data_IF_212512697785
#
_entry.id   IF_212512697785
#
_cell.length_a   1.000
_cell.length_b   1.000
_cell.length_c   1.000
_cell.angle_alpha   90.00
_cell.angle_beta   90.00
_cell.angle_gamma   90.00
#
_symmetry.space_group_name_H-M   'P 1'
#
loop_
_entity.id
_entity.type
_entity.pdbx_description
1 polymer ?
#
# COMPACT_ATOMS: atom_id res chain seq x y z
N UNK A 1 -28.76 65.81 18.13
CA UNK A 1 -27.19 65.10 17.87
C UNK A 1 -27.06 64.04 18.76
N UNK A 2 -28.05 63.68 20.10
CA UNK A 2 -27.65 62.28 20.58
C UNK A 2 -28.11 61.02 19.64
N UNK A 3 -29.05 61.02 18.52
CA UNK A 3 -29.00 59.92 18.34
C UNK A 3 -28.43 59.47 16.91
N UNK A 4 -27.78 60.57 16.31
CA UNK A 4 -26.79 60.44 15.64
C UNK A 4 -25.37 59.99 15.66
N UNK A 5 -25.24 60.08 16.78
CA UNK A 5 -24.17 59.56 17.72
C UNK A 5 -24.29 58.27 17.76
N UNK A 6 -25.73 57.50 18.88
CA UNK A 6 -25.56 56.54 19.07
C UNK A 6 -25.78 55.16 18.04
N UNK A 7 -26.24 55.98 16.57
CA UNK A 7 -26.37 55.16 14.81
C UNK A 7 -25.08 55.03 14.68
N UNK A 8 -24.14 55.89 14.71
CA UNK A 8 -22.60 55.59 14.46
C UNK A 8 -21.71 54.82 14.88
N UNK A 9 -22.18 54.82 16.35
CA UNK A 9 -21.58 54.09 17.25
C UNK A 9 -21.91 52.70 17.14
N UNK A 10 -22.89 52.44 17.02
CA UNK A 10 -23.75 50.97 16.47
C UNK A 10 -23.38 50.72 15.60
N UNK A 11 -23.09 51.24 14.00
CA UNK A 11 -22.43 50.44 13.11
C UNK A 11 -20.98 50.33 13.23
N UNK A 12 -20.47 51.45 13.69
CA UNK A 12 -18.63 50.71 14.21
C UNK A 12 -18.30 49.75 15.24
N UNK A 13 -19.42 49.19 16.12
CA UNK A 13 -19.47 48.27 16.89
C UNK A 13 -20.05 46.87 15.88
N UNK A 14 -21.11 46.78 15.49
CA UNK A 14 -21.43 45.77 14.28
C UNK A 14 -20.35 45.23 13.18
N UNK A 15 -19.52 46.42 12.86
CA UNK A 15 -18.06 46.48 11.95
C UNK A 15 -17.08 45.44 12.30
N UNK A 16 -16.93 46.04 14.08
CA UNK A 16 -15.58 44.86 14.38
C UNK A 16 -15.99 44.08 15.40
N UNK A 17 -17.45 43.85 15.24
CA UNK A 17 -17.94 42.26 15.27
C UNK A 17 -17.49 40.96 14.20
N UNK A 18 -17.90 41.45 13.15
CA UNK A 18 -18.20 41.10 11.46
C UNK A 18 -16.45 40.73 11.44
N UNK A 19 -15.65 41.79 11.99
CA UNK A 19 -14.33 41.74 11.55
C UNK A 19 -13.62 40.70 12.36
N UNK A 20 -13.93 40.69 13.94
CA UNK A 20 -13.53 39.42 14.62
C UNK A 20 -14.16 38.39 14.42
N UNK A 21 -15.43 38.06 14.17
CA UNK A 21 -16.11 36.58 13.56
C UNK A 21 -15.26 36.25 12.27
N UNK A 22 -15.07 36.96 11.49
CA UNK A 22 -14.22 36.64 10.22
C UNK A 22 -12.65 36.17 10.60
N UNK A 23 -12.05 37.02 11.39
CA UNK A 23 -10.53 36.23 12.24
C UNK A 23 -10.63 35.02 12.77
N UNK A 24 -11.71 34.90 13.57
CA UNK A 24 -11.92 33.56 14.35
C UNK A 24 -12.56 32.45 13.59
N UNK A 25 -13.37 32.81 12.18
CA UNK A 25 -13.28 31.86 11.00
C UNK A 25 -12.63 31.40 10.88
N UNK A 26 -11.21 31.98 10.11
CA UNK A 26 -10.13 31.61 9.45
C UNK A 26 -9.19 30.76 10.49
N UNK A 27 -8.98 31.29 11.55
CA UNK A 27 -8.45 30.34 12.68
C UNK A 27 -8.78 29.48 13.05
N UNK A 28 -10.21 29.19 13.06
CA UNK A 28 -10.70 27.87 13.12
C UNK A 28 -10.49 27.15 11.98
N UNK A 29 -10.29 27.77 10.37
CA UNK A 29 -10.02 26.55 9.05
C UNK A 29 -8.93 26.54 9.33
N UNK A 30 -7.90 27.41 9.26
CA UNK A 30 -6.38 26.92 9.87
C UNK A 30 -6.33 25.85 10.46
N UNK A 31 -6.88 25.64 12.22
CA UNK A 31 -6.63 25.08 13.13
C UNK A 31 -7.19 23.37 12.82
N UNK A 32 -8.54 23.41 11.75
CA UNK A 32 -9.05 22.14 11.31
C UNK A 32 -8.13 21.29 10.15
N UNK A 33 -7.28 22.49 9.06
CA UNK A 33 -6.51 21.97 8.35
C UNK A 33 -5.27 21.20 8.95
N UNK A 34 -4.65 22.04 10.01
CA UNK A 34 -3.47 21.51 10.94
C UNK A 34 -3.96 20.40 11.75
N UNK A 35 -5.08 19.91 11.88
CA UNK A 35 -5.23 18.87 12.79
C UNK A 35 -5.49 17.72 11.75
N UNK A 36 -6.36 17.91 10.47
CA UNK A 36 -5.80 17.09 9.43
C UNK A 36 -4.68 16.60 8.70
N UNK A 37 -3.62 17.61 8.89
CA UNK A 37 -1.82 16.82 8.16
C UNK A 37 -2.10 16.45 9.37
N UNK A 38 -1.57 16.98 10.75
CA UNK A 38 -1.04 16.14 11.56
C UNK A 38 -1.49 14.79 11.81
N UNK A 39 -2.77 14.50 11.27
CA UNK A 39 -3.53 12.74 11.05
C UNK A 39 -3.07 12.45 10.18
N UNK A 40 -3.05 12.85 9.51
CA UNK A 40 -2.02 12.05 8.17
C UNK A 40 -0.90 11.53 7.52
N UNK A 41 0.19 12.81 9.01
CA UNK A 41 1.52 12.59 9.57
C UNK A 41 2.10 11.65 10.10
N UNK A 42 0.90 11.24 11.07
CA UNK A 42 1.05 10.29 12.40
C UNK A 42 0.81 8.87 11.91
N UNK A 43 -0.47 8.96 10.78
CA UNK A 43 -1.11 7.76 10.44
C UNK A 43 0.11 7.17 9.02
N UNK A 44 0.91 8.03 8.73
CA UNK A 44 1.93 7.57 7.28
C UNK A 44 2.91 7.00 8.45
N UNK A 45 3.21 7.52 9.67
CA UNK A 45 4.35 7.12 10.04
C UNK A 45 4.25 6.49 11.23
N UNK A 46 2.77 5.56 11.25
CA UNK A 46 2.48 4.19 12.12
C UNK A 46 2.51 2.89 10.84
N UNK A 47 1.66 3.30 9.55
CA UNK A 47 2.54 2.49 8.15
C UNK A 47 3.66 2.25 8.02
N UNK A 48 4.58 3.29 7.79
CA UNK A 48 6.04 2.68 7.82
C UNK A 48 6.92 1.88 9.24
N UNK A 49 5.86 1.73 10.08
CA UNK A 49 6.59 0.90 11.41
C UNK A 49 5.64 -0.37 11.30
N UNK A 50 4.73 -0.44 10.71
CA UNK A 50 3.98 -1.36 10.40
C UNK A 50 4.72 -2.35 9.41
N UNK A 51 4.96 -1.55 8.54
CA UNK A 51 5.87 -2.04 7.39
C UNK A 51 7.12 -2.98 7.44
N UNK A 52 7.18 -4.31 7.20
CA UNK A 52 7.63 -4.95 8.09
C UNK A 52 8.94 -5.95 7.24
N UNK A 53 8.62 -5.72 5.70
CA UNK A 53 9.80 -6.03 4.30
C UNK A 53 8.90 -5.05 3.40
N UNK A 54 10.10 -4.03 2.67
CA UNK A 54 9.90 -3.29 1.53
C UNK A 54 11.20 -3.69 0.67
N UNK A 55 10.53 -4.38 -0.47
CA UNK A 55 11.46 -4.44 -1.31
C UNK A 55 10.95 -3.56 -2.20
N UNK A 56 12.21 -2.39 -2.92
CA UNK A 56 11.41 -1.24 -3.85
C UNK A 56 12.37 -1.67 -5.17
N UNK A 57 13.21 -2.88 -5.13
CA UNK A 57 13.75 -3.23 -6.49
C UNK A 57 14.51 -2.30 -7.40
N UNK A 58 14.92 -1.03 -6.11
CA UNK A 58 16.24 -0.22 -7.50
C UNK A 58 17.00 -0.81 -7.24
N UNK A 59 17.88 0.32 -8.11
CA UNK A 59 19.44 -0.83 -8.25
C UNK A 59 20.19 -0.45 -9.68
N UNK A 60 20.89 -1.00 -9.94
CA UNK A 60 21.23 -1.19 -11.52
C UNK A 60 21.26 -1.89 -12.46
N UNK A 61 21.03 -2.04 -13.66
CA UNK A 61 20.52 -3.01 -14.59
C UNK A 61 21.45 -4.11 -14.54
N UNK A 62 20.79 -5.51 -14.57
CA UNK A 62 21.42 -6.31 -14.13
C UNK A 62 21.99 -6.75 -12.52
N UNK A 63 21.64 -5.95 -11.75
CA UNK A 63 22.14 -6.25 -10.36
C UNK A 63 21.34 -7.50 -10.17
N UNK A 64 22.32 -8.56 -8.94
CA UNK A 64 21.15 -9.56 -8.31
C UNK A 64 21.20 -9.44 -7.50
N UNK A 65 21.54 -8.22 -6.57
CA UNK A 65 20.76 -8.25 -4.99
C UNK A 65 20.14 -6.89 -4.88
N UNK A 66 19.21 -6.81 -3.83
CA UNK A 66 18.32 -5.50 -3.57
C UNK A 66 18.54 -5.34 -2.17
N UNK A 67 17.54 -4.15 -1.78
CA UNK A 67 17.50 -4.15 0.02
C UNK A 67 16.01 -4.13 0.31
N UNK A 68 16.05 -4.72 1.88
CA UNK A 68 14.80 -4.11 2.18
C UNK A 68 14.67 -2.74 3.05
N UNK A 69 14.04 -2.21 2.66
CA UNK A 69 13.98 -1.03 3.28
C UNK A 69 12.84 -0.58 4.16
N UNK A 70 12.24 -1.71 4.97
CA UNK A 70 11.54 -1.54 6.25
C UNK A 70 12.42 -1.01 7.18
N UNK A 71 11.81 -0.90 8.24
CA UNK A 71 12.78 -0.45 9.24
C UNK A 71 13.26 -1.75 10.13
N UNK A 72 13.18 -3.12 9.38
CA UNK A 72 13.72 -4.02 10.17
C UNK A 72 14.81 -4.51 9.13
N UNK A 73 14.88 -4.14 7.79
CA UNK A 73 16.37 -4.20 6.79
C UNK A 73 16.76 -5.57 6.71
N UNK A 74 15.87 -6.80 6.31
CA UNK A 74 16.01 -8.34 6.09
C UNK A 74 17.03 -8.75 5.27
N UNK A 75 18.12 -9.00 5.32
CA UNK A 75 18.81 -9.50 4.60
C UNK A 75 19.72 -10.64 5.02
N UNK A 76 20.22 -11.79 4.54
CA UNK A 76 20.38 -11.66 2.77
C UNK A 76 19.04 -12.10 2.12
N UNK A 77 18.76 -10.92 1.10
CA UNK A 77 17.85 -11.31 -0.01
C UNK A 77 18.76 -11.96 -1.11
N UNK A 78 18.09 -13.48 -1.32
CA UNK A 78 19.51 -14.16 -2.25
C UNK A 78 18.27 -14.57 -3.52
N UNK A 79 18.65 -13.93 -4.73
CA UNK A 79 18.22 -13.96 -6.17
C UNK A 79 19.23 -15.38 -6.08
N UNK A 80 18.05 -16.34 -6.73
CA UNK A 80 18.33 -17.55 -7.91
C UNK A 80 18.04 -17.57 -9.23
N UNK A 81 18.98 -18.60 -9.86
CA UNK A 81 18.90 -18.12 -11.43
C UNK A 81 19.21 -16.97 -11.85
N UNK A 82 19.23 -16.85 -13.12
CA UNK A 82 19.33 -14.96 -13.64
C UNK A 82 18.32 -14.30 -13.63
N UNK A 83 17.61 -14.58 -12.26
CA UNK A 83 16.69 -13.02 -11.49
C UNK A 83 17.41 -11.93 -11.20
N UNK A 84 17.12 -10.60 -12.03
CA UNK A 84 17.47 -9.73 -11.22
C UNK A 84 17.02 -8.34 -11.54
N UNK A 85 17.71 -7.30 -11.07
CA UNK A 85 17.06 -5.80 -11.62
C UNK A 85 17.03 -5.26 -12.80
N UNK A 86 16.38 -5.31 -13.58
CA UNK A 86 16.43 -4.31 -14.79
C UNK A 86 15.82 -2.97 -14.64
N UNK A 87 16.41 -2.21 -15.54
CA UNK A 87 16.42 -0.75 -15.99
C UNK A 87 15.23 -0.55 -17.32
N UNK A 88 14.68 -1.50 -18.02
CA UNK A 88 14.53 -1.23 -19.12
C UNK A 88 12.74 -0.95 -19.19
N UNK A 89 12.30 -1.80 -18.52
CA UNK A 89 10.89 -1.38 -17.85
C UNK A 89 10.62 -1.20 -16.30
N UNK A 90 9.93 -0.44 -15.52
CA UNK A 90 10.12 -0.24 -14.07
C UNK A 90 8.19 0.50 -13.76
N UNK A 91 7.87 0.31 -12.69
CA UNK A 91 6.89 0.98 -12.09
C UNK A 91 6.86 2.23 -11.42
N UNK A 92 7.93 2.57 -11.13
CA UNK A 92 9.04 3.34 -10.16
C UNK A 92 10.03 3.57 -9.64
N UNK A 93 10.96 4.86 -9.63
CA UNK A 93 12.52 4.42 -9.12
C UNK A 93 12.89 3.95 -10.07
N UNK A 94 13.77 3.27 -10.32
CA UNK A 94 15.02 3.26 -11.38
C UNK A 94 15.43 1.69 -11.73
N UNK A 95 14.70 0.96 -11.43
CA UNK A 95 15.05 -0.91 -11.71
C UNK A 95 13.26 -1.11 -10.95
N UNK A 96 13.35 -2.54 -11.56
CA UNK A 96 11.98 -3.43 -11.09
C UNK A 96 12.99 -4.67 -11.48
N UNK A 97 12.02 -6.03 -10.20
CA UNK A 97 12.80 -7.17 -10.11
C UNK A 97 11.96 -7.99 -11.74
N UNK A 98 13.16 -8.39 -12.64
CA UNK A 98 12.82 -9.27 -13.83
C UNK A 98 13.01 -10.77 -13.95
N UNK A 99 12.24 -11.63 -13.56
CA UNK A 99 12.04 -12.98 -13.39
C UNK A 99 11.66 -13.29 -14.91
N UNK A 100 12.16 -14.60 -15.50
CA UNK A 100 11.99 -15.20 -17.31
C UNK A 100 10.62 -16.22 -16.79
N UNK A 101 10.30 -16.54 -15.68
CA UNK A 101 9.18 -17.73 -15.53
C UNK A 101 10.26 -19.34 -15.94
N UNK A 102 11.34 -19.22 -15.42
CA UNK A 102 12.44 -20.60 -15.27
C UNK A 102 13.38 -20.08 -14.46
N UNK A 103 12.78 -20.86 -12.96
CA UNK A 103 14.62 -21.08 -12.18
C UNK A 103 14.62 -19.47 -11.63
N UNK A 104 13.94 -18.39 -12.07
CA UNK A 104 14.30 -16.95 -11.45
C UNK A 104 13.34 -16.98 -10.27
N UNK A 105 13.74 -16.55 -9.36
CA UNK A 105 13.16 -16.14 -7.84
C UNK A 105 13.92 -15.58 -6.81
N UNK A 106 13.34 -15.25 -5.80
CA UNK A 106 14.34 -14.60 -5.11
C UNK A 106 13.96 -15.38 -3.31
N UNK A 107 14.60 -15.56 -2.22
CA UNK A 107 14.72 -16.12 -0.60
C UNK A 107 14.55 -15.05 0.22
N UNK A 108 13.96 -15.08 0.96
CA UNK A 108 14.34 -14.13 2.51
C UNK A 108 13.79 -15.45 3.38
N UNK A 109 15.05 -15.60 4.70
CA UNK A 109 15.10 -16.53 5.54
C UNK A 109 13.75 -16.43 6.55
N UNK A 110 13.10 -16.97 7.02
CA UNK A 110 12.02 -17.24 7.71
C UNK A 110 11.97 -16.05 8.77
N UNK A 111 11.06 -15.36 9.33
CA UNK A 111 11.11 -14.40 10.70
C UNK A 111 9.06 -14.65 11.03
N UNK A 112 8.69 -14.01 12.05
CA UNK A 112 8.04 -13.88 12.83
C UNK A 112 7.08 -12.33 12.28
N UNK A 113 8.09 -11.69 11.44
CA UNK A 113 7.63 -10.42 10.70
C UNK A 113 7.03 -11.08 9.71
N UNK A 114 6.61 -11.66 8.79
CA UNK A 114 5.33 -12.58 7.89
C UNK A 114 4.68 -13.81 8.22
N UNK A 115 4.14 -13.75 9.91
CA UNK A 115 3.45 -14.73 10.21
C UNK A 115 1.73 -14.23 9.99
N UNK A 116 1.77 -14.16 8.66
CA UNK A 116 0.16 -13.56 8.10
C UNK A 116 -0.55 -14.04 8.14
N UNK A 117 -0.85 -15.54 8.68
CA UNK A 117 -1.92 -16.42 8.85
C UNK A 117 -1.96 -16.85 10.76
N UNK A 118 -1.45 -16.41 11.84
CA UNK A 118 -0.64 -17.15 12.95
C UNK A 118 -1.78 -16.38 13.77
N UNK A 119 -2.69 -15.72 13.72
CA UNK A 119 -3.89 -14.89 14.54
C UNK A 119 -4.74 -14.58 13.99
N UNK A 120 -5.80 -15.06 13.93
CA UNK A 120 -7.49 -14.41 13.73
C UNK A 120 -7.49 -13.18 13.83
N UNK A 121 -7.25 -12.23 14.86
CA UNK A 121 -7.40 -10.96 15.19
C UNK A 121 -6.57 -10.05 14.52
N UNK A 122 -5.29 -10.19 13.86
CA UNK A 122 -4.22 -9.60 13.18
C UNK A 122 -4.74 -9.21 11.81
N UNK A 123 -4.45 -7.95 11.55
CA UNK A 123 -4.71 -7.31 10.04
C UNK A 123 -3.29 -7.21 9.79
N UNK A 124 -3.40 -7.93 8.07
CA UNK A 124 -2.10 -8.25 7.39
C UNK A 124 -2.52 -7.76 6.23
N UNK A 125 -1.36 -6.77 5.59
CA UNK A 125 -1.78 -6.33 3.93
C UNK A 125 -0.20 -6.67 3.37
N UNK A 126 -0.36 -7.37 1.95
CA UNK A 126 0.66 -7.57 1.34
C UNK A 126 0.33 -7.11 -0.33
N UNK A 127 1.08 -6.29 -0.65
CA UNK A 127 1.19 -5.44 -1.40
C UNK A 127 2.04 -5.22 -2.94
N UNK A 128 1.71 -5.20 -4.42
CA UNK A 128 3.12 -5.22 -5.33
C UNK A 128 2.41 -4.55 -6.20
N UNK A 129 3.32 -4.10 -7.22
CA UNK A 129 3.19 -4.18 -8.72
C UNK A 129 3.75 -5.15 -9.41
N UNK A 130 2.60 -5.58 -10.44
CA UNK A 130 3.31 -6.55 -11.61
C UNK A 130 2.82 -6.66 -13.06
N UNK A 131 3.55 -6.50 -13.82
CA UNK A 131 3.50 -6.81 -14.98
C UNK A 131 3.78 -8.62 -15.53
N UNK A 132 3.00 -9.08 -16.13
CA UNK A 132 3.28 -10.13 -17.23
C UNK A 132 3.65 -10.55 -17.65
N UNK A 133 4.39 -11.71 -18.07
CA UNK A 133 4.44 -11.82 -19.51
C UNK A 133 4.09 -13.54 -19.81
N UNK A 134 3.64 -14.39 -18.91
CA UNK A 134 3.15 -15.33 -18.91
C UNK A 134 1.79 -15.32 -18.31
N UNK A 135 0.68 -16.03 -18.88
CA UNK A 135 -0.30 -16.30 -18.54
C UNK A 135 -0.85 -17.81 -17.70
N UNK A 136 -0.05 -18.55 -17.65
CA UNK A 136 0.09 -20.08 -17.55
C UNK A 136 -0.12 -19.61 -15.59
N UNK A 137 -0.30 -21.45 -15.14
CA UNK A 137 -0.09 -21.48 -13.40
C UNK A 137 1.40 -20.88 -13.15
N UNK A 138 1.63 -19.94 -12.35
CA UNK A 138 2.11 -18.99 -11.38
C UNK A 138 2.20 -18.82 -10.15
N UNK A 139 3.36 -18.73 -9.53
CA UNK A 139 3.67 -18.21 -7.88
C UNK A 139 4.07 -16.71 -7.53
N UNK A 140 3.16 -15.38 -6.82
CA UNK A 140 3.56 -14.12 -6.95
C UNK A 140 5.21 -14.07 -5.54
N UNK A 141 4.38 -14.51 -4.28
CA UNK A 141 4.63 -15.04 -3.40
C UNK A 141 4.12 -16.09 -2.61
N UNK A 142 4.76 -16.87 -1.66
CA UNK A 142 4.97 -17.68 -0.74
C UNK A 142 5.25 -18.13 0.61
N UNK A 143 4.98 -18.86 1.83
CA UNK A 143 5.80 -19.35 2.56
C UNK A 143 5.32 -21.00 2.24
N UNK A 144 6.72 -22.13 2.60
CA UNK A 144 6.34 -23.17 2.57
C UNK A 144 7.70 -24.21 3.88
N UNK A 145 6.69 -24.77 4.44
CA UNK A 145 6.99 -25.75 5.17
C UNK A 145 6.93 -27.29 4.90
N UNK A 146 5.63 -27.91 4.49
CA UNK A 146 5.45 -28.99 4.27
C UNK A 146 3.84 -29.11 4.01
N UNK A 147 3.65 -30.28 4.10
CA UNK A 147 2.32 -30.69 3.49
C UNK A 147 1.26 -29.33 3.64
N UNK A 148 0.37 -29.12 4.60
CA UNK A 148 -0.79 -27.99 5.10
C UNK A 148 0.13 -26.65 5.46
N UNK A 149 1.66 -26.46 5.70
CA UNK A 149 1.96 -25.89 6.27
C UNK A 149 2.70 -25.04 5.29
N UNK A 150 1.79 -24.06 4.48
CA UNK A 150 1.43 -23.52 3.08
C UNK A 150 1.02 -21.95 3.10
N UNK A 151 1.24 -21.05 2.41
CA UNK A 151 0.15 -20.51 1.78
C UNK A 151 1.05 -19.99 0.74
N UNK A 152 0.43 -19.40 0.05
CA UNK A 152 0.55 -18.43 -1.58
C UNK A 152 -0.36 -17.26 -2.35
N UNK A 153 0.08 -16.49 -2.66
CA UNK A 153 -0.31 -15.57 -3.52
C UNK A 153 0.02 -15.83 -5.49
N UNK A 154 -0.68 -16.51 -6.33
CA UNK A 154 -1.38 -17.11 -7.29
C UNK A 154 -1.78 -16.49 -8.20
N UNK A 155 -1.10 -17.09 -9.77
CA UNK A 155 -2.37 -17.01 -10.70
C UNK A 155 -2.29 -18.12 -11.55
N UNK A 156 -3.79 -18.30 -11.34
CA UNK A 156 -4.65 -19.42 -12.40
C UNK A 156 -6.20 -18.78 -12.84
N UNK A 157 -5.46 -18.30 -14.29
CA UNK A 157 -6.98 -17.73 -15.21
C UNK A 157 -7.96 -16.55 -14.09
N UNK A 158 -6.50 -15.95 -13.30
CA UNK A 158 -7.06 -15.02 -12.36
C UNK A 158 -6.45 -15.23 -10.98
N UNK A 159 -6.26 -13.95 -10.09
CA UNK A 159 -5.54 -13.99 -8.96
C UNK A 159 -6.05 -14.74 -7.43
N UNK A 160 -5.36 -15.54 -7.09
CA UNK A 160 -5.67 -16.39 -6.13
C UNK A 160 -4.58 -16.05 -5.01
N UNK A 161 -5.61 -16.59 -3.87
CA UNK A 161 -4.83 -16.92 -2.12
C UNK A 161 -5.10 -18.24 -2.03
N UNK A 162 -4.24 -19.25 -1.61
CA UNK A 162 -4.70 -20.38 -0.81
C UNK A 162 -3.40 -20.62 0.08
N UNK A 163 -4.17 -21.40 1.27
CA UNK A 163 -3.24 -21.92 2.28
C UNK A 163 -3.53 -23.29 2.91
N UNK A 164 -2.63 -23.71 3.21
CA UNK A 164 -3.20 -25.40 3.23
C UNK A 164 -4.02 -25.43 5.09
N UNK A 165 -3.91 -24.19 5.79
CA UNK A 165 -4.84 -24.20 6.47
C UNK A 165 -6.18 -23.95 6.55
N UNK A 166 -6.28 -23.90 5.48
CA UNK A 166 -8.36 -24.10 5.44
C UNK A 166 -8.35 -22.63 5.10
N UNK A 167 -7.92 -21.74 4.33
CA UNK A 167 -7.92 -20.15 4.03
C UNK A 167 -7.46 -20.51 2.13
N UNK A 168 -8.81 -20.25 1.54
CA UNK A 168 -8.71 -20.31 -0.26
C UNK A 168 -9.24 -18.77 -0.57
N UNK A 169 -9.03 -18.10 -1.42
CA UNK A 169 -9.37 -17.05 -2.15
C UNK A 169 -9.63 -17.83 -3.90
N UNK A 170 -10.42 -17.91 -4.37
CA UNK A 170 -10.76 -18.42 -5.71
C UNK A 170 -10.62 -17.69 -6.76
N UNK A 171 -9.23 -17.84 -7.52
CA UNK A 171 -8.90 -16.97 -8.62
C UNK A 171 -9.84 -16.49 -9.39
N UNK A 172 -9.70 -14.89 -9.46
CA UNK A 172 -10.51 -14.01 -9.55
C UNK A 172 -10.02 -13.30 -10.56
N UNK A 173 -10.50 -12.19 -11.66
CA UNK A 173 -10.30 -11.40 -12.43
C UNK A 173 -8.73 -11.23 -12.77
N UNK A 174 -8.91 -11.93 -14.37
CA UNK A 174 -7.83 -11.99 -14.76
C UNK A 174 -6.89 -11.16 -15.16
N UNK A 175 -5.61 -11.13 -16.11
CA UNK A 175 -4.95 -10.04 -15.88
C UNK A 175 -4.76 -10.67 -17.59
N UNK A 176 -4.68 -10.17 -18.44
CA UNK A 176 -4.87 -9.83 -19.74
C UNK A 176 -4.44 -9.44 -21.00
N UNK A 177 -3.59 -8.58 -20.21
CA UNK A 177 -3.08 -7.30 -20.84
C UNK A 177 -1.02 -7.58 -20.27
N UNK A 178 -0.51 -6.65 -20.95
CA UNK A 178 0.84 -6.30 -20.59
C UNK A 178 0.96 -5.24 -19.50
N UNK A 179 -0.06 -4.76 -18.75
CA UNK A 179 0.71 -3.40 -18.31
C UNK A 179 0.73 -3.47 -16.73
N UNK A 180 1.27 -2.83 -16.28
CA UNK A 180 1.29 -2.97 -14.64
C UNK A 180 -0.11 -2.54 -13.75
N UNK A 181 -0.28 -3.99 -13.34
CA UNK A 181 -0.98 -3.64 -12.36
C UNK A 181 -0.61 -4.04 -10.87
N UNK A 182 -1.57 -3.10 -9.87
CA UNK A 182 -1.75 -2.86 -8.41
C UNK A 182 -2.31 -4.48 -7.43
N UNK A 183 -1.45 -5.35 -7.20
CA UNK A 183 -2.43 -6.47 -6.76
C UNK A 183 -2.19 -6.34 -5.04
N UNK A 184 -2.87 -6.01 -3.91
CA UNK A 184 -3.00 -5.90 -2.68
C UNK A 184 -3.90 -7.25 -1.90
N UNK A 185 -3.16 -8.31 -1.29
CA UNK A 185 -4.07 -9.34 -0.40
C UNK A 185 -4.18 -8.46 0.70
N UNK A 186 -5.31 -8.38 1.18
CA UNK A 186 -5.51 -7.79 2.67
C UNK A 186 -6.43 -8.70 3.34
N UNK A 187 -5.96 -9.38 4.71
CA UNK A 187 -6.69 -9.70 6.13
C UNK A 187 -7.13 -8.65 6.70
N UNK A 188 -8.47 -8.41 7.09
CA UNK A 188 -8.42 -7.34 8.36
C UNK A 188 -9.73 -8.33 9.49
N UNK A 189 -8.93 -8.84 10.06
CA UNK A 189 -8.96 -9.53 11.19
C UNK A 189 -9.34 -11.33 10.58
N UNK A 190 -11.53 -11.71 10.55
CA UNK A 190 -10.95 -12.84 10.08
C UNK A 190 -11.30 -13.11 8.77
N UNK A 191 -11.15 -11.58 8.11
CA UNK A 191 -11.82 -11.31 6.35
C UNK A 191 -10.77 -11.23 5.88
N UNK A 192 -10.79 -12.08 4.67
CA UNK A 192 -9.68 -11.96 3.50
C UNK A 192 -10.50 -11.61 2.26
N UNK A 193 -9.13 -10.84 1.60
CA UNK A 193 -9.94 -10.55 0.30
C UNK A 193 -8.56 -10.21 -0.66
N UNK A 194 -8.22 -10.05 -1.92
CA UNK A 194 -7.55 -9.62 -3.10
C UNK A 194 -8.00 -8.80 -3.69
N UNK A 195 -7.22 -7.77 -4.05
CA UNK A 195 -7.90 -6.70 -4.76
C UNK A 195 -6.58 -6.69 -6.63
N UNK A 196 -7.26 -5.92 -7.56
CA UNK A 196 -6.56 -5.65 -8.59
C UNK A 196 -6.88 -3.98 -8.64
N UNK A 197 -6.36 -3.44 -8.84
CA UNK A 197 -5.79 -1.85 -9.35
C UNK A 197 -6.99 -0.97 -8.39
N UNK A 198 -7.12 -1.52 -7.40
CA UNK A 198 -7.76 -0.92 -5.81
C UNK A 198 -9.37 -1.37 -5.56
N UNK A 199 -9.95 -2.58 -6.72
CA UNK A 199 -11.09 -3.38 -6.70
C UNK A 199 -11.07 -4.69 -5.81
N UNK A 200 -11.88 -4.71 -5.09
CA UNK A 200 -12.10 -6.24 -4.33
C UNK A 200 -12.24 -7.17 -5.55
N UNK A 201 -11.95 -8.28 -5.77
CA UNK A 201 -12.10 -9.24 -6.91
C UNK A 201 -12.11 -10.58 -6.12
N UNK A 202 -12.04 -10.90 -4.84
CA UNK A 202 -12.85 -12.58 -3.92
C UNK A 202 -12.61 -11.69 -2.71
N UNK A 203 -13.33 -12.68 -1.68
CA UNK A 203 -13.70 -13.00 -0.32
C UNK A 203 -13.83 -14.08 0.28
N UNK A 204 -13.12 -14.47 1.36
CA UNK A 204 -13.05 -15.18 2.36
C UNK A 204 -13.49 -14.89 3.92
N UNK A 205 -14.21 -15.62 4.18
CA UNK A 205 -14.31 -15.69 6.37
C UNK A 205 -13.84 -16.59 6.91
N UNK A 206 -12.87 -16.70 7.50
CA UNK A 206 -12.34 -17.89 8.26
C UNK A 206 -11.74 -17.67 9.38
N UNK A 207 -11.87 -17.97 10.63
CA UNK A 207 -10.57 -17.96 11.38
C UNK A 207 -9.85 -18.85 12.01
N UNK A 208 -9.60 -19.21 10.72
CA UNK A 208 -8.20 -20.52 10.35
C UNK A 208 -7.09 -20.00 10.61
N UNK A 209 -6.11 -20.40 11.11
CA UNK A 209 -4.75 -19.97 11.71
C UNK A 209 -3.66 -20.41 11.53
N UNK A 210 -2.40 -20.22 11.09
CA UNK A 210 -1.17 -21.52 11.13
C UNK A 210 0.14 -20.61 10.98
N UNK A 211 1.08 -21.00 11.53
CA UNK A 211 1.89 -20.52 11.58
C UNK A 211 3.27 -21.44 10.24
N UNK A 212 4.26 -20.95 10.01
CA UNK A 212 4.83 -21.12 8.75
C UNK A 212 6.34 -21.33 9.10
N UNK A 213 7.33 -21.59 9.28
CA UNK A 213 8.77 -21.73 9.98
C UNK A 213 9.66 -21.96 8.40
N UNK A 214 9.08 -21.81 7.49
CA UNK A 214 9.59 -21.75 6.34
C UNK A 214 10.14 -20.63 5.56
N UNK A 215 11.22 -20.44 4.39
CA UNK A 215 11.21 -20.04 3.47
C UNK A 215 10.30 -19.04 2.76
N UNK A 216 10.19 -17.49 3.04
CA UNK A 216 9.71 -16.72 1.99
C UNK A 216 10.30 -16.71 0.81
N UNK A 217 9.56 -17.29 -0.14
CA UNK A 217 10.19 -17.44 -1.50
C UNK A 217 8.85 -16.35 -2.25
N UNK A 218 9.74 -15.39 -3.19
CA UNK A 218 9.37 -14.56 -4.25
C UNK A 218 9.40 -14.98 -5.72
N UNK A 219 7.83 -14.97 -6.40
CA UNK A 219 8.08 -15.67 -8.03
C UNK A 219 8.26 -17.01 -8.55
N UNK A 220 8.70 -17.71 -7.06
CA UNK A 220 8.05 -19.02 -7.46
C UNK A 220 7.23 -19.80 -5.57
N UNK A 221 6.37 -21.08 -5.89
CA UNK A 221 6.62 -22.26 -5.55
C UNK A 221 7.36 -23.08 -5.28
N UNK A 222 8.52 -23.42 -4.02
CA UNK A 222 9.09 -25.18 -3.97
C UNK A 222 10.13 -24.89 -5.47
N UNK A 223 10.66 -23.37 -6.30
CA UNK A 223 10.94 -24.12 -7.60
C UNK A 223 10.31 -24.45 -8.37
N UNK A 224 8.93 -24.56 -8.56
CA UNK A 224 8.09 -24.20 -9.35
C UNK A 224 6.86 -23.78 -9.64
N UNK A 225 6.53 -23.42 -10.79
CA UNK A 225 5.45 -22.23 -11.55
C UNK A 225 5.89 -21.24 -11.29
N UNK A 226 7.22 -20.73 -11.79
CA UNK A 226 7.66 -19.57 -11.18
C UNK A 226 7.32 -18.62 -12.49
N UNK A 227 7.28 -17.25 -11.73
CA UNK A 227 6.56 -16.63 -12.39
C UNK A 227 7.74 -15.70 -13.81
N UNK A 228 6.42 -15.69 -14.25
CA UNK A 228 7.03 -14.55 -16.29
C UNK A 228 6.81 -13.28 -16.20
N UNK A 229 7.67 -12.16 -15.55
CA UNK A 229 7.46 -10.76 -15.73
C UNK A 229 8.65 -9.95 -14.56
N UNK A 230 7.58 -9.30 -14.47
CA UNK A 230 8.14 -8.13 -13.55
C UNK A 230 7.62 -7.80 -12.37
N UNK A 231 7.87 -7.01 -11.06
CA UNK A 231 7.59 -7.11 -10.11
C UNK A 231 8.50 -5.28 -9.51
N UNK A 232 7.40 -4.77 -8.98
CA UNK A 232 8.46 -3.49 -8.00
C UNK A 232 6.78 -3.30 -7.08
N UNK A 233 7.85 -2.64 -5.94
CA UNK A 233 7.60 -1.88 -4.69
C UNK A 233 6.41 -3.10 -3.91
N UNK A 234 7.47 -4.55 -4.00
CA UNK A 234 7.12 -5.69 -2.49
C UNK A 234 7.14 -5.03 -1.51
N UNK A 235 5.67 -5.12 -0.42
CA UNK A 235 5.51 -4.83 0.87
C UNK A 235 4.55 -5.74 1.39
N UNK A 236 5.43 -5.97 2.42
CA UNK A 236 3.80 -6.91 3.67
C UNK A 236 4.19 -6.19 4.99
N UNK A 237 3.01 -5.87 5.46
CA UNK A 237 2.62 -4.83 6.54
C UNK A 237 1.85 -5.30 7.33
N UNK A 238 1.83 -5.38 8.49
CA UNK A 238 1.26 -5.63 9.91
C UNK A 238 0.48 -4.71 10.63
N UNK A 239 -0.52 -4.74 9.64
CA UNK A 239 -1.58 -3.55 9.56
C UNK A 239 -2.61 -3.49 8.20
N UNK A 240 -4.10 -2.85 8.46
CA UNK A 240 -4.97 -2.60 7.53
C UNK A 240 -4.26 -1.39 7.12
N UNK A 241 -3.10 -1.44 5.71
CA UNK A 241 -2.49 -0.03 5.57
C UNK A 241 -3.34 0.74 4.67
N UNK A 242 -4.76 0.01 4.13
CA UNK A 242 -5.94 0.88 3.16
C UNK A 242 -7.11 0.78 3.63
N UNK A 243 -7.45 0.97 5.06
CA UNK A 243 -8.47 0.76 5.15
C UNK A 243 -9.07 -0.20 4.60
N UNK A 244 -9.24 -1.17 4.11
CA UNK A 244 -9.70 -2.10 3.75
C UNK A 244 -10.83 -2.72 4.75
N UNK A 245 -12.12 -2.72 3.99
CA UNK A 245 -12.99 -4.07 4.28
C UNK A 245 -13.98 -4.38 3.77
N UNK A 246 -13.06 -5.85 3.47
CA UNK A 246 -13.22 -7.04 3.04
C UNK A 246 -14.84 -7.72 3.18
N UNK A 247 -15.71 -7.83 1.37
CA UNK A 247 -16.84 -8.05 1.52
C UNK A 247 -17.32 -9.18 1.10
N UNK A 248 -18.15 -9.85 1.45
CA UNK A 248 -18.96 -10.92 -0.02
C UNK A 248 -19.59 -10.25 -1.04
N UNK A 249 -19.97 -9.19 -0.93
CA UNK A 249 -20.48 -8.59 -2.24
C UNK A 249 -19.47 -7.94 -3.23
N UNK A 250 -18.18 -8.16 -2.56
CA UNK A 250 -17.01 -7.72 -2.81
C UNK A 250 -17.00 -5.90 -3.75
N UNK A 251 -17.86 -4.91 -2.98
CA UNK A 251 -17.94 -3.78 -3.04
C UNK A 251 -16.39 -2.80 -2.61
N UNK A 252 -15.88 -3.58 -2.16
CA UNK A 252 -15.08 -2.59 -1.30
C UNK A 252 -14.06 -2.19 -2.38
N UNK A 253 -13.49 -1.08 -2.29
CA UNK A 253 -12.21 -0.53 -2.97
C UNK A 253 -11.26 0.03 -1.93
N UNK A 254 -10.22 -0.27 -2.37
CA UNK A 254 -8.59 0.56 -1.57
C UNK A 254 -8.25 1.48 -2.85
N UNK A 255 -7.11 2.10 -1.94
CA UNK A 255 -6.76 2.98 -2.52
C UNK A 255 -5.33 3.21 -2.29
N UNK A 256 -4.16 2.83 -3.39
CA UNK A 256 -2.62 2.76 -3.54
C UNK A 256 -2.81 4.14 -3.20
N UNK A 257 -1.20 4.04 -1.41
CA UNK A 257 -0.61 5.36 -0.95
C UNK A 257 0.71 4.78 -1.26
N UNK A 258 1.38 6.01 -2.25
CA UNK A 258 2.55 6.16 -2.32
C UNK A 258 3.28 6.23 -0.92
N UNK A 259 4.62 5.55 -0.69
CA UNK A 259 5.29 5.81 0.62
C UNK A 259 6.52 7.02 0.38
N UNK A 260 6.24 7.91 -1.04
CA UNK A 260 7.47 8.76 -1.17
C UNK A 260 7.09 9.71 -0.45
N UNK A 261 8.45 10.71 0.11
CA UNK A 261 8.08 11.67 1.65
C UNK A 261 7.07 12.68 0.62
N UNK A 262 5.96 12.67 1.10
CA UNK A 262 4.76 13.38 0.80
C UNK A 262 5.13 14.69 0.08
N UNK A 263 4.89 14.31 -1.10
CA UNK A 263 5.56 15.91 -2.32
C UNK A 263 3.81 16.08 -2.11
N UNK A 264 3.37 16.96 -0.99
CA UNK A 264 2.20 17.61 -0.22
C UNK A 264 1.95 18.27 -1.54
N UNK A 265 1.36 18.08 -2.45
CA UNK A 265 0.93 18.80 -3.83
C UNK A 265 -0.08 19.71 -2.88
N UNK A 266 0.34 21.14 -2.85
CA UNK A 266 -0.24 22.16 -2.20
C UNK A 266 -1.77 22.31 -2.31
N UNK A 267 -2.89 21.45 -2.02
CA UNK A 267 -3.99 21.56 -2.71
C UNK A 267 -4.92 23.27 -2.53
N UNK A 268 -4.55 23.67 -3.49
CA UNK A 268 -5.27 25.12 -3.46
C UNK A 268 -4.86 26.27 -2.61
N UNK A 269 -3.89 26.52 -1.61
CA UNK A 269 -3.90 27.23 -0.75
C UNK A 269 -2.97 28.56 -1.33
N UNK A 270 -2.49 28.25 -2.51
CA UNK A 270 -1.45 29.74 -3.84
C UNK A 270 -2.82 30.42 -4.12
N UNK A 271 -3.94 30.52 -4.06
CA UNK A 271 -5.36 31.49 -4.70
C UNK A 271 -6.41 31.97 -3.40
N UNK A 272 -5.44 32.25 -2.13
CA UNK A 272 -6.31 33.45 -1.25
C UNK A 272 -5.35 34.67 -0.91
N UNK A 273 -5.32 35.10 -1.94
CA UNK A 273 -4.07 36.28 -2.67
C UNK A 273 -3.38 37.15 -1.40
N UNK A 274 -2.54 37.60 -1.23
CA UNK A 274 -1.85 38.82 -0.97
C UNK A 274 -2.95 40.06 -1.73
N UNK A 275 -3.74 40.58 -0.15
CA UNK A 275 -4.47 41.84 -0.34
C UNK A 275 -2.67 42.56 -0.03
N UNK A 276 -2.13 42.79 -0.91
CA UNK A 276 -1.31 44.03 -1.23
C UNK A 276 -2.08 45.38 -0.29
N UNK A 277 -2.05 45.46 0.58
CA UNK A 277 -2.44 46.85 0.89
C UNK A 277 -1.27 47.76 -0.07
N UNK A 278 -2.20 48.13 -1.33
CA UNK A 278 -1.57 49.55 -2.03
C UNK A 278 -2.20 51.12 -0.89
N UNK A 279 -0.98 51.21 -0.40
CA UNK A 279 -1.49 53.02 -0.23
C UNK A 279 -1.85 53.17 -0.95
N UNK A 280 -3.08 54.06 -0.54
CA UNK A 280 -3.05 55.60 -0.89
C UNK A 280 -3.06 56.80 -0.30
N UNK A 281 -3.31 57.74 -0.26
CA UNK A 281 -2.58 58.98 0.42
C UNK A 281 -3.97 59.36 1.17
#
# INVERSE_FOLDING_TARGET
MRNLRKTKLLRTLRSKERENFLREKTKMKKLTTICALVGVLLTASADVKATVLSLNFDGADGATTTVDSSPNGHTPINFFGNAQLDTAEKKSGSASLLLDGSGDYLTIADSPDWDVLADAADDWTIDFWVQQHSYGYQYYLGQRQGGTQRWAIYYENGLGFYSGFGISLAPAEPISDSDWHWIAFCKVADEYAMYKDGRQINYTKTSAVGDITGILEIGTYATMYCFDGRMDKLRITHSNTFDASPNEYKTDTIVFHSPEPATIALLGLGALGLLRRKRKM
#
